data_IF_061252231304
#
_entry.id   IF_061252231304
#
_cell.length_a   1.000
_cell.length_b   1.000
_cell.length_c   1.000
_cell.angle_alpha   90.00
_cell.angle_beta   90.00
_cell.angle_gamma   90.00
#
_symmetry.space_group_name_H-M   'P 1'
#
loop_
_entity.id
_entity.type
_entity.pdbx_description
1 polymer ?
#
# COMPACT_ATOMS: atom_id res chain seq x y z
N UNK A 1 -3.76 10.38 -24.08
CA UNK A 1 -4.88 10.41 -24.76
C UNK A 1 -5.36 10.82 -26.20
N UNK A 2 -5.34 11.54 -25.83
CA UNK A 2 -6.32 12.56 -27.22
C UNK A 2 -5.39 12.55 -28.22
N UNK A 3 -4.10 12.61 -28.44
CA UNK A 3 -3.16 12.40 -29.65
C UNK A 3 -3.64 11.25 -30.57
N UNK A 4 -4.13 10.23 -30.04
CA UNK A 4 -4.68 8.70 -31.11
C UNK A 4 -6.26 8.84 -31.57
N UNK A 5 -6.80 9.55 -30.46
CA UNK A 5 -8.26 9.55 -30.93
C UNK A 5 -8.51 10.79 -32.46
N UNK A 6 -7.85 11.36 -33.01
CA UNK A 6 -8.52 12.19 -33.63
C UNK A 6 -7.41 12.00 -34.82
N UNK A 7 -6.62 11.27 -34.95
CA UNK A 7 -6.08 10.55 -36.31
C UNK A 7 -6.80 9.68 -36.78
N UNK A 8 -7.34 9.78 -37.94
CA UNK A 8 -8.07 8.52 -38.54
C UNK A 8 -7.00 7.66 -39.01
N UNK A 9 -5.83 7.16 -39.59
CA UNK A 9 -5.02 6.14 -39.47
C UNK A 9 -5.06 5.39 -37.95
N UNK A 10 -5.57 5.52 -36.96
CA UNK A 10 -5.66 4.79 -35.84
C UNK A 10 -6.90 4.11 -35.62
N UNK A 11 -6.99 2.86 -34.60
CA UNK A 11 -8.17 2.54 -34.55
C UNK A 11 -7.84 2.35 -32.74
N UNK A 12 -8.78 3.03 -32.20
CA UNK A 12 -8.20 3.11 -30.63
C UNK A 12 -9.45 2.29 -30.28
N UNK A 13 -9.26 1.07 -29.47
CA UNK A 13 -9.78 0.47 -28.75
C UNK A 13 -10.03 0.81 -27.18
N UNK A 14 -10.79 0.33 -26.64
CA UNK A 14 -11.15 0.89 -25.58
C UNK A 14 -12.13 -0.11 -25.10
N UNK A 15 -11.49 -0.74 -23.50
CA UNK A 15 -12.16 -1.97 -22.64
C UNK A 15 -11.97 -1.33 -21.62
N UNK A 16 -12.80 -2.23 -20.29
CA UNK A 16 -12.40 -2.74 -19.12
C UNK A 16 -11.15 -3.45 -18.74
N UNK A 17 -10.14 -2.32 -18.00
CA UNK A 17 -9.62 -3.30 -17.54
C UNK A 17 -9.49 -4.54 -16.66
N UNK A 18 -8.94 -5.47 -16.48
CA UNK A 18 -8.65 -6.43 -15.03
C UNK A 18 -7.78 -6.04 -14.50
N UNK A 19 -7.35 -5.23 -13.98
CA UNK A 19 -6.12 -4.84 -13.39
C UNK A 19 -6.73 -3.75 -12.46
N UNK A 20 -6.89 -4.34 -10.96
CA UNK A 20 -6.66 -3.46 -9.88
C UNK A 20 -5.87 -2.97 -8.79
N UNK A 21 -5.99 -1.89 -8.89
CA UNK A 21 -4.72 -1.14 -8.06
C UNK A 21 -4.95 -0.79 -6.57
N UNK A 22 -4.37 -1.67 -6.08
CA UNK A 22 -4.79 -1.54 -4.28
C UNK A 22 -3.78 -1.39 -3.08
N UNK A 23 -3.75 -0.78 -2.14
CA UNK A 23 -2.56 -0.70 -1.36
C UNK A 23 -2.93 -1.89 -0.19
N UNK A 24 -1.77 -2.17 -0.36
CA UNK A 24 -1.96 -3.59 0.78
C UNK A 24 -1.22 -3.31 2.45
N UNK A 25 -1.55 -3.75 3.72
CA UNK A 25 -1.15 -3.44 4.48
C UNK A 25 -0.65 -5.25 5.26
N UNK A 26 0.48 -5.00 6.22
CA UNK A 26 1.41 -5.93 6.79
C UNK A 26 0.77 -6.00 7.78
N UNK A 27 -0.19 -7.45 8.15
CA UNK A 27 -0.80 -7.79 9.54
C UNK A 27 0.57 -7.98 10.21
N UNK A 28 1.89 -8.39 9.92
CA UNK A 28 2.71 -8.99 10.58
C UNK A 28 2.99 -7.48 11.62
N UNK A 29 2.64 -6.65 11.04
CA UNK A 29 3.03 -4.91 11.59
C UNK A 29 2.40 -4.66 13.03
N UNK A 30 2.57 -3.84 14.09
CA UNK A 30 1.87 -3.74 15.21
C UNK A 30 0.91 -2.60 14.65
N UNK A 31 1.69 -1.52 14.05
CA UNK A 31 0.59 -0.46 13.66
C UNK A 31 -0.99 -1.11 12.78
N UNK A 32 -0.53 -2.23 11.94
CA UNK A 32 -1.59 -2.61 10.88
C UNK A 32 -2.43 -3.60 11.47
N UNK A 33 -2.39 -4.41 12.84
CA UNK A 33 -2.87 -5.52 13.11
C UNK A 33 -4.56 -5.10 13.78
N UNK A 34 -4.39 -3.79 14.08
CA UNK A 34 -5.77 -3.28 14.56
C UNK A 34 -6.87 -2.99 13.37
N UNK A 35 -7.98 -3.92 13.28
CA UNK A 35 -8.98 -3.82 11.85
C UNK A 35 -9.06 -2.18 11.63
N UNK A 36 -9.17 -1.42 12.67
CA UNK A 36 -9.69 0.02 12.72
C UNK A 36 -9.02 1.01 12.12
N UNK A 37 -7.72 0.97 12.30
CA UNK A 37 -6.71 1.45 11.69
C UNK A 37 -6.62 1.40 9.91
N UNK A 38 -6.80 0.30 9.66
CA UNK A 38 -7.07 -0.45 8.10
C UNK A 38 -8.29 0.37 7.41
N UNK A 39 -9.37 0.31 8.47
CA UNK A 39 -10.53 1.40 8.11
C UNK A 39 -10.28 2.65 8.24
N UNK A 40 -9.77 3.50 8.87
CA UNK A 40 -9.11 4.62 9.14
C UNK A 40 -8.20 4.92 7.49
N UNK A 41 -7.19 4.19 6.84
CA UNK A 41 -7.07 4.54 5.55
C UNK A 41 -7.87 4.48 4.47
N UNK A 42 -8.73 3.17 4.48
CA UNK A 42 -10.06 2.74 3.39
C UNK A 42 -10.73 4.03 3.16
N UNK A 43 -11.33 4.74 4.77
CA UNK A 43 -12.14 6.49 4.50
C UNK A 43 -11.21 7.49 4.06
N UNK A 44 -10.01 7.65 4.63
CA UNK A 44 -9.39 8.58 4.05
C UNK A 44 -8.98 8.98 2.85
N UNK A 45 -8.99 8.17 2.04
CA UNK A 45 -8.68 7.48 0.56
C UNK A 45 -9.93 8.03 -0.74
N UNK A 46 -9.97 9.04 -1.22
CA UNK A 46 -10.70 9.99 -2.10
C UNK A 46 -10.65 8.79 -3.20
N UNK A 47 -11.60 7.86 -3.71
CA UNK A 47 -11.05 6.93 -4.63
C UNK A 47 -12.24 7.07 -6.06
N UNK A 48 -12.46 8.23 -6.13
CA UNK A 48 -13.10 8.91 -6.97
C UNK A 48 -12.19 9.77 -7.88
N UNK A 49 -10.83 9.80 -7.53
CA UNK A 49 -9.97 10.76 -8.39
C UNK A 49 -9.71 10.58 -9.60
N UNK A 50 -10.87 10.11 -10.42
CA UNK A 50 -10.46 9.60 -12.06
C UNK A 50 -9.63 10.43 -12.67
N UNK A 51 -9.74 12.09 -12.40
CA UNK A 51 -8.68 12.61 -12.66
C UNK A 51 -7.36 12.53 -12.84
N UNK A 52 -6.90 11.59 -11.85
CA UNK A 52 -5.47 11.09 -11.74
C UNK A 52 -5.28 9.66 -12.41
N UNK A 53 -6.00 9.39 -13.00
CA UNK A 53 -6.14 8.46 -14.11
C UNK A 53 -6.50 8.71 -15.43
N UNK A 54 -6.82 10.14 -15.80
CA UNK A 54 -7.47 10.56 -16.93
C UNK A 54 -8.60 10.43 -17.61
N UNK A 55 -9.39 10.22 -16.54
CA UNK A 55 -10.97 9.40 -16.43
C UNK A 55 -10.87 8.07 -16.59
N UNK A 56 -10.05 7.23 -16.82
CA UNK A 56 -10.07 5.97 -17.25
C UNK A 56 -10.24 4.44 -15.89
N UNK A 57 -10.03 5.27 -14.84
CA UNK A 57 -10.32 4.52 -13.81
C UNK A 57 -11.80 4.78 -12.88
N UNK A 58 -11.83 3.39 -12.32
CA UNK A 58 -13.24 3.52 -11.15
C UNK A 58 -13.07 3.41 -10.08
N UNK A 59 -13.68 3.54 -9.04
CA UNK A 59 -13.25 2.98 -7.71
C UNK A 59 -13.84 1.76 -7.77
N UNK A 60 -13.32 0.72 -7.20
CA UNK A 60 -13.44 -0.63 -6.71
C UNK A 60 -12.97 -0.95 -5.15
N UNK A 61 -14.22 -1.50 -5.23
CA UNK A 61 -14.56 -2.12 -3.86
C UNK A 61 -13.75 -3.58 -3.25
N UNK A 62 -13.93 -4.22 -4.51
CA UNK A 62 -13.38 -5.55 -4.80
C UNK A 62 -11.80 -5.76 -5.18
N UNK A 63 -11.44 -7.03 -5.23
CA UNK A 63 -9.91 -7.58 -5.89
C UNK A 63 -9.75 -7.73 -7.37
N UNK A 64 -11.41 -8.41 -7.31
CA UNK A 64 -11.64 -8.85 -8.52
C UNK A 64 -12.86 -7.55 -9.47
N UNK A 65 -12.11 -7.62 -10.64
CA UNK A 65 -12.52 -6.61 -11.46
C UNK A 65 -13.62 -6.89 -12.55
N UNK A 66 -14.18 -8.29 -12.20
CA UNK A 66 -15.20 -8.86 -13.01
C UNK A 66 -16.27 -8.75 -12.33
N UNK A 67 -17.76 -7.97 -12.90
CA UNK A 67 -18.65 -8.24 -11.61
C UNK A 67 -19.52 -9.13 -11.55
N UNK A 68 -19.51 -10.43 -12.22
CA UNK A 68 -20.16 -11.65 -11.28
C UNK A 68 -19.09 -12.09 -10.55
N UNK A 69 -18.15 -12.30 -10.30
CA UNK A 69 -17.18 -12.28 -8.95
C UNK A 69 -17.40 -11.43 -7.41
N UNK A 70 -17.89 -10.01 -8.05
CA UNK A 70 -18.16 -8.94 -6.66
C UNK A 70 -19.55 -9.21 -6.06
N UNK A 71 -19.42 -9.18 -4.65
CA UNK A 71 -20.65 -9.60 -4.37
C UNK A 71 -21.58 -8.19 -4.61
N UNK A 72 -22.66 -8.20 -4.32
CA UNK A 72 -24.14 -6.89 -4.63
C UNK A 72 -23.91 -6.35 -3.53
N UNK A 73 -23.53 -6.75 -1.92
CA UNK A 73 -24.03 -6.44 -0.47
C UNK A 73 -22.40 -5.64 -0.16
N UNK A 74 -21.73 -5.45 -1.27
CA UNK A 74 -19.96 -5.10 -1.04
C UNK A 74 -20.21 -3.74 0.41
N UNK A 75 -19.46 -3.73 1.55
CA UNK A 75 -19.49 -1.95 1.78
C UNK A 75 -18.45 -1.39 1.15
N UNK A 76 -18.84 -0.22 0.79
CA UNK A 76 -18.30 0.13 -0.82
C UNK A 76 -17.10 1.21 0.16
N UNK A 77 -17.26 1.41 1.43
CA UNK A 77 -16.17 2.22 2.03
C UNK A 77 -15.94 3.88 1.52
N UNK A 78 -17.37 4.60 1.31
CA UNK A 78 -17.36 5.93 0.73
C UNK A 78 -16.07 6.95 1.51
N UNK A 79 -15.40 7.43 0.94
CA UNK A 79 -14.49 8.84 1.51
C UNK A 79 -15.43 9.54 2.34
N UNK A 80 -14.65 9.21 3.57
CA UNK A 80 -15.71 9.87 4.82
C UNK A 80 -14.04 10.67 5.76
N UNK A 81 -13.81 11.12 5.59
CA UNK A 81 -12.08 11.63 6.55
C UNK A 81 -12.49 12.19 7.74
N UNK A 82 -13.76 12.46 8.35
CA UNK A 82 -14.26 12.55 9.22
C UNK A 82 -14.65 11.25 10.31
N UNK A 83 -15.15 10.27 9.69
CA UNK A 83 -15.26 9.07 10.51
C UNK A 83 -13.73 8.61 10.51
N UNK A 84 -13.07 8.65 9.48
CA UNK A 84 -11.23 8.36 9.73
C UNK A 84 -11.10 8.50 10.80
N UNK A 85 -10.96 9.92 10.95
CA UNK A 85 -10.53 10.65 12.26
C UNK A 85 -11.08 10.42 13.83
N UNK A 86 -12.37 9.91 13.61
CA UNK A 86 -13.21 8.99 14.78
C UNK A 86 -12.53 7.82 15.37
N UNK A 87 -12.22 6.78 14.24
CA UNK A 87 -11.53 5.91 14.08
C UNK A 87 -10.35 5.64 15.25
N UNK A 88 -9.70 6.65 14.02
CA UNK A 88 -8.16 6.71 14.29
C UNK A 88 -8.05 6.99 16.26
N UNK A 89 -9.06 8.12 16.76
CA UNK A 89 -9.32 8.48 17.98
C UNK A 89 -9.61 7.20 19.08
N UNK A 90 -10.66 6.34 18.84
CA UNK A 90 -11.03 5.41 19.22
C UNK A 90 -9.59 3.95 19.16
N UNK A 91 -8.97 3.72 18.00
CA UNK A 91 -8.33 3.31 17.80
C UNK A 91 -6.83 3.69 18.79
N UNK A 92 -6.48 4.54 19.50
CA UNK A 92 -5.61 5.12 20.31
C UNK A 92 -3.99 5.20 19.33
N UNK A 93 -4.24 5.63 18.30
CA UNK A 93 -3.31 6.21 17.19
C UNK A 93 -2.30 6.85 17.84
N UNK A 94 -1.99 7.62 19.05
CA UNK A 94 -0.97 8.08 19.42
C UNK A 94 -0.08 7.15 20.50
N UNK A 95 -1.03 6.01 20.86
CA UNK A 95 0.02 4.85 21.49
C UNK A 95 0.52 3.79 20.75
N UNK A 96 -0.18 3.80 18.98
CA UNK A 96 0.28 2.78 18.33
C UNK A 96 1.21 3.26 17.93
N UNK A 97 1.49 4.36 17.24
CA UNK A 97 2.79 4.84 16.38
C UNK A 97 3.53 6.30 17.16
N UNK A 98 3.01 6.97 18.07
CA UNK A 98 2.98 8.21 18.39
C UNK A 98 3.51 9.13 17.23
N UNK A 99 3.36 9.65 16.02
CA UNK A 99 3.17 10.62 14.96
C UNK A 99 4.46 9.99 14.21
N UNK A 100 4.89 8.54 14.22
CA UNK A 100 6.01 8.08 13.24
C UNK A 100 5.53 7.80 12.09
N UNK A 101 6.63 8.27 11.21
CA UNK A 101 6.15 7.72 9.72
C UNK A 101 5.49 6.67 9.41
N UNK A 102 4.85 6.67 8.11
CA UNK A 102 4.25 5.11 7.70
C UNK A 102 5.15 5.13 6.45
N UNK A 103 5.82 4.05 6.12
CA UNK A 103 6.29 4.35 4.52
C UNK A 103 5.22 3.29 4.02
N UNK A 104 4.95 4.34 2.76
CA UNK A 104 4.14 3.88 1.44
C UNK A 104 5.07 3.14 0.11
N UNK A 105 5.23 1.78 0.39
CA UNK A 105 5.80 1.29 -0.50
C UNK A 105 5.05 1.01 -1.83
N UNK A 106 6.28 1.42 -3.03
CA UNK A 106 5.51 1.13 -4.55
C UNK A 106 6.74 0.46 -5.21
N UNK A 107 6.39 -0.68 -6.06
CA UNK A 107 7.79 -1.29 -7.20
C UNK A 107 7.70 -0.26 -8.63
N UNK A 108 6.38 0.22 -8.57
CA UNK A 108 5.66 1.51 -9.95
C UNK A 108 6.70 2.44 -9.74
N UNK A 109 7.86 2.55 -10.48
CA UNK A 109 8.44 4.14 -10.61
C UNK A 109 7.80 5.16 -11.71
N UNK A 110 6.65 4.99 -12.08
CA UNK A 110 6.26 5.55 -13.40
C UNK A 110 5.53 6.92 -12.56
N UNK A 111 5.75 8.29 -13.52
CA UNK A 111 5.30 9.27 -13.23
C UNK A 111 3.84 8.63 -12.87
N UNK A 112 2.98 8.17 -13.48
CA UNK A 112 1.51 8.39 -12.93
C UNK A 112 1.23 7.67 -11.67
N UNK A 113 1.92 6.64 -11.42
CA UNK A 113 2.14 5.83 -9.85
C UNK A 113 2.66 7.06 -8.97
N UNK A 114 3.60 7.49 -9.10
CA UNK A 114 4.26 9.00 -8.52
C UNK A 114 3.53 9.91 -8.02
N UNK A 115 2.11 10.42 -8.95
CA UNK A 115 1.35 11.27 -8.61
C UNK A 115 0.34 10.52 -7.71
N UNK A 116 -0.30 9.84 -7.61
CA UNK A 116 -1.38 8.58 -7.12
C UNK A 116 -0.75 8.59 -5.47
N UNK A 117 0.21 8.05 -5.85
CA UNK A 117 0.92 8.22 -4.13
C UNK A 117 1.04 9.10 -3.48
N UNK A 118 1.41 10.28 -4.15
CA UNK A 118 1.49 11.69 -3.58
C UNK A 118 0.44 12.28 -3.21
N UNK A 119 -0.37 11.85 -3.60
CA UNK A 119 -2.48 12.49 -3.54
C UNK A 119 -2.42 11.14 -2.85
N UNK A 120 -2.32 10.25 -2.44
CA UNK A 120 -2.64 9.30 -1.42
C UNK A 120 -2.14 9.75 0.04
N UNK A 121 -0.83 10.49 -0.02
CA UNK A 121 -0.38 10.68 0.99
C UNK A 121 -0.84 12.25 1.36
N UNK A 122 -0.77 13.27 0.70
CA UNK A 122 -1.71 13.96 0.51
C UNK A 122 -2.59 13.98 1.54
N UNK A 123 -3.98 12.98 1.08
CA UNK A 123 -5.09 13.01 1.96
C UNK A 123 -5.16 12.18 3.10
N UNK A 124 -3.98 11.12 3.12
CA UNK A 124 -3.88 10.73 4.87
C UNK A 124 -3.47 11.13 5.34
N UNK A 125 -2.17 12.74 5.21
CA UNK A 125 -2.56 13.37 5.93
C UNK A 125 -3.01 14.26 6.46
N UNK A 126 -4.00 14.87 5.65
CA UNK A 126 -5.29 15.40 6.55
C UNK A 126 -6.18 14.51 7.09
N UNK A 127 -5.78 13.48 6.96
CA UNK A 127 -7.03 12.37 8.63
C UNK A 127 -6.07 12.16 9.23
N UNK A 128 -4.88 11.91 9.05
CA UNK A 128 -4.25 10.72 10.28
C UNK A 128 -3.24 11.99 11.33
N UNK A 129 -2.39 12.69 10.59
CA UNK A 129 -1.50 13.93 11.14
C UNK A 129 -0.07 13.43 10.71
N UNK A 130 -0.24 12.03 10.41
CA UNK A 130 1.27 11.24 10.68
C UNK A 130 1.81 12.04 8.99
N UNK A 131 3.09 11.95 9.28
CA UNK A 131 4.35 12.92 8.74
C UNK A 131 4.03 10.93 7.32
N UNK A 132 3.40 10.78 6.32
CA UNK A 132 3.96 9.79 5.37
C UNK A 132 5.39 9.95 4.89
N UNK A 133 5.80 8.80 4.79
CA UNK A 133 7.29 8.83 3.60
C UNK A 133 7.29 7.72 2.46
N UNK A 134 7.22 7.93 1.42
CA UNK A 134 6.95 7.26 0.30
C UNK A 134 8.68 6.51 0.26
N UNK A 135 8.44 5.32 -0.19
CA UNK A 135 9.83 4.62 -0.41
C UNK A 135 9.55 3.14 -1.42
N UNK A 136 10.26 3.51 -2.40
CA UNK A 136 10.16 2.39 -3.86
C UNK A 136 10.90 1.38 -3.08
N UNK A 137 10.40 0.06 -3.77
CA UNK A 137 10.76 -1.14 -2.89
C UNK A 137 12.26 -1.94 -3.63
N UNK A 138 12.92 -0.69 -3.77
CA UNK A 138 14.72 -0.88 -4.09
C UNK A 138 15.34 0.41 -3.60
N UNK A 139 15.37 0.64 -2.39
CA UNK A 139 15.79 1.64 -1.94
C UNK A 139 16.33 0.69 -0.56
N UNK A 140 17.60 0.80 -0.44
CA UNK A 140 18.00 -0.06 0.96
C UNK A 140 17.84 0.21 2.39
N UNK A 141 17.45 1.39 2.64
CA UNK A 141 17.09 1.94 4.17
C UNK A 141 16.11 1.41 4.57
N UNK A 142 14.92 0.27 4.20
CA UNK A 142 14.19 -0.33 5.15
C UNK A 142 14.50 -1.28 4.90
N UNK A 143 14.71 -1.87 6.50
CA UNK A 143 15.15 -3.32 7.25
C UNK A 143 14.12 -4.33 6.25
N UNK A 144 13.82 -4.59 5.07
CA UNK A 144 13.23 -5.94 5.13
C UNK A 144 13.75 -7.30 5.13
N UNK A 145 15.23 -7.57 5.72
CA UNK A 145 15.22 -8.30 6.70
C UNK A 145 14.77 -8.54 7.97
N UNK A 146 13.64 -8.63 8.07
CA UNK A 146 13.03 -9.87 9.18
C UNK A 146 13.60 -11.22 8.77
N UNK A 147 14.81 -11.64 10.03
CA UNK A 147 15.14 -13.10 9.56
C UNK A 147 13.94 -13.75 9.93
N UNK A 148 13.53 -14.52 8.90
CA UNK A 148 12.79 -15.54 8.97
C UNK A 148 13.34 -16.98 9.49
N UNK A 149 13.12 -16.40 11.24
CA UNK A 149 13.41 -17.63 11.89
C UNK A 149 13.07 -18.55 11.84
N UNK A 150 13.69 -19.66 10.96
CA UNK A 150 13.25 -21.11 10.75
C UNK A 150 13.46 -22.06 12.22
N UNK A 151 12.22 -22.84 12.22
CA UNK A 151 12.22 -23.75 13.72
C UNK A 151 13.38 -24.66 13.56
N UNK A 152 14.24 -24.59 14.76
CA UNK A 152 15.14 -25.60 15.17
C UNK A 152 14.97 -26.97 14.82
N UNK A 153 14.47 -27.44 13.67
CA UNK A 153 14.50 -29.04 13.52
C UNK A 153 15.55 -29.74 12.31
N UNK A 154 16.58 -29.46 12.61
CA UNK A 154 17.77 -29.79 11.82
C UNK A 154 19.06 -29.96 12.48
N UNK A 155 19.25 -30.81 13.72
CA UNK A 155 20.87 -31.08 14.25
C UNK A 155 21.75 -31.51 13.39
N UNK A 156 22.76 -30.67 13.56
CA UNK A 156 24.19 -31.22 12.90
C UNK A 156 24.61 -32.72 12.25
N UNK A 157 26.07 -32.37 12.10
CA UNK A 157 27.11 -32.41 13.00
C UNK A 157 28.23 -30.88 12.46
N UNK A 158 28.60 -30.40 13.42
CA UNK A 158 29.70 -30.77 14.43
C UNK A 158 31.01 -30.89 13.83
N UNK A 159 31.71 -30.00 13.29
CA UNK A 159 33.00 -30.07 13.41
C UNK A 159 33.30 -29.13 14.16
N UNK A 160 34.20 -29.91 15.01
CA UNK A 160 35.52 -28.75 16.01
C UNK A 160 36.27 -28.62 14.71
N UNK A 161 37.19 -27.86 15.07
CA UNK A 161 38.61 -27.05 14.58
C UNK A 161 39.08 -25.96 15.81
N UNK A 162 40.12 -26.38 16.46
CA UNK A 162 41.05 -26.00 17.41
C UNK A 162 41.07 -24.26 17.03
N UNK A 163 41.94 -23.37 17.83
CA UNK A 163 42.07 -22.28 17.49
C UNK A 163 43.95 -22.46 17.09
N UNK A 164 44.61 -21.99 16.09
CA UNK A 164 45.66 -21.68 15.94
C UNK A 164 46.47 -20.15 16.01
N UNK A 165 46.50 -19.70 16.83
CA UNK A 165 47.31 -18.35 17.31
C UNK A 165 48.42 -18.28 16.34
N UNK A 166 48.70 -17.49 15.54
CA UNK A 166 49.72 -15.91 15.98
C UNK A 166 49.48 -15.49 14.51
N UNK A 167 49.88 -14.03 14.95
CA UNK A 167 51.02 -12.72 14.63
C UNK A 167 50.68 -12.78 12.91
N UNK A 168 50.83 -11.48 12.94
CA UNK A 168 50.88 -10.92 11.23
C UNK A 168 49.68 -10.45 10.55
#
# INVERSE_FOLDING_TARGET
MPTFKDNKSFKVIEGNSFVVNYLGSNHDSPIWKDVRIRQVVTYAINRDAKSLHGGAAMPANCVYAADRLVPKDIETYAYDPEKAKELLKEAGWDQINGAKPIALLTSYLTPLATNVLAAVQAMLAQACRAPLTSSAAGTPDLPIHGRIHRPPCARKPVIIRMPRSTNC
#
